data_IF_207134496774
#
_entry.id   IF_207134496774
#
_cell.length_a   1.000
_cell.length_b   1.000
_cell.length_c   1.000
_cell.angle_alpha   90.00
_cell.angle_beta   90.00
_cell.angle_gamma   90.00
#
_symmetry.space_group_name_H-M   'P 1'
#
loop_
_entity.id
_entity.type
_entity.pdbx_description
1 polymer ?
#
# COMPACT_ATOMS: atom_id res chain seq x y z
N UNK A 1 12.33 4.84 16.62
CA UNK A 1 11.41 3.50 16.37
C UNK A 1 10.78 3.91 14.32
N UNK A 2 10.29 5.07 14.50
CA UNK A 2 10.32 4.86 12.74
C UNK A 2 11.09 4.33 11.62
N UNK A 3 12.47 4.86 12.37
CA UNK A 3 13.80 4.12 11.34
C UNK A 3 13.59 2.27 11.23
N UNK A 4 13.44 2.11 12.56
CA UNK A 4 13.35 0.53 12.53
C UNK A 4 12.25 -0.33 11.67
N UNK A 5 10.94 0.18 11.57
CA UNK A 5 9.92 0.11 10.82
C UNK A 5 10.33 0.05 9.66
N UNK A 6 10.74 1.36 9.03
CA UNK A 6 10.97 1.51 7.95
C UNK A 6 12.03 0.51 7.11
N UNK A 7 13.13 0.35 7.96
CA UNK A 7 13.86 -0.53 7.41
C UNK A 7 13.40 -1.78 7.37
N UNK A 8 12.72 -2.31 8.30
CA UNK A 8 12.02 -4.23 8.21
C UNK A 8 11.39 -3.83 6.68
N UNK A 9 10.48 -2.76 6.86
CA UNK A 9 9.41 -3.26 5.19
C UNK A 9 10.74 -3.33 4.04
N UNK A 10 11.73 -2.91 4.02
CA UNK A 10 12.82 -2.13 3.18
C UNK A 10 13.48 -4.09 3.10
N UNK A 11 13.92 -4.75 4.35
CA UNK A 11 14.12 -6.35 3.74
C UNK A 11 13.24 -7.23 3.98
N UNK A 12 11.99 -7.11 3.48
CA UNK A 12 11.02 -8.03 2.89
C UNK A 12 11.24 -8.25 1.61
N UNK A 13 11.58 -9.66 1.52
CA UNK A 13 11.47 -10.42 0.13
C UNK A 13 10.81 -9.54 -0.82
N UNK A 14 9.53 -9.66 -0.55
CA UNK A 14 8.27 -8.96 -0.89
C UNK A 14 8.07 -7.69 -0.45
N UNK A 15 7.63 -6.09 -1.19
CA UNK A 15 7.08 -5.06 -0.69
C UNK A 15 5.50 -5.42 -0.22
N UNK A 16 5.43 -4.08 0.92
CA UNK A 16 4.47 -4.63 1.39
C UNK A 16 2.79 -4.28 -0.15
N UNK A 17 2.78 -3.67 -0.60
CA UNK A 17 2.10 -3.21 -1.82
C UNK A 17 2.46 -4.36 -2.65
N UNK A 18 3.01 -5.16 -3.06
CA UNK A 18 3.78 -6.44 -3.50
C UNK A 18 3.85 -5.93 -4.74
N UNK A 19 4.77 -7.08 -5.75
CA UNK A 19 5.58 -6.27 -7.02
C UNK A 19 4.28 -6.33 -8.05
N UNK A 20 3.72 -7.36 -8.03
CA UNK A 20 2.48 -6.91 -9.15
C UNK A 20 1.61 -6.25 -8.74
N UNK A 21 1.15 -5.38 -7.51
CA UNK A 21 0.34 -4.19 -8.06
C UNK A 21 1.11 -2.87 -7.61
N UNK A 22 2.47 -2.71 -7.38
CA UNK A 22 2.99 -1.77 -7.55
C UNK A 22 2.68 -0.90 -8.25
N UNK A 23 3.21 -1.62 -10.33
CA UNK A 23 3.03 -0.45 -11.11
C UNK A 23 1.45 0.28 -11.22
N UNK A 24 0.20 -0.63 -10.88
CA UNK A 24 -1.32 -0.18 -10.81
C UNK A 24 -1.21 0.68 -9.93
N UNK A 25 -0.68 0.74 -7.89
CA UNK A 25 -0.79 1.76 -7.54
C UNK A 25 0.12 3.08 -7.92
N UNK A 26 0.95 2.97 -8.80
CA UNK A 26 1.65 4.16 -9.21
C UNK A 26 1.13 4.74 -9.62
N UNK A 27 0.01 3.59 -11.05
CA UNK A 27 -0.99 4.47 -12.13
C UNK A 27 -1.56 5.00 -11.14
N UNK A 28 -2.49 4.25 -10.45
CA UNK A 28 -3.92 4.96 -9.73
C UNK A 28 -3.43 6.34 -9.24
N UNK A 29 -2.06 6.34 -8.61
CA UNK A 29 -1.66 7.36 -8.00
C UNK A 29 -1.89 8.84 -9.07
N UNK A 30 -1.71 9.23 -10.22
CA UNK A 30 -1.80 9.88 -11.26
C UNK A 30 -2.84 10.23 -12.01
N UNK A 31 -4.25 9.66 -11.01
CA UNK A 31 -5.31 10.21 -11.45
C UNK A 31 -5.75 11.17 -10.95
N UNK A 32 -6.12 12.25 -11.87
CA UNK A 32 -6.37 13.74 -11.44
C UNK A 32 -7.46 13.63 -10.71
N UNK A 33 -8.69 12.88 -10.86
CA UNK A 33 -10.00 13.11 -10.09
C UNK A 33 -9.61 12.28 -8.91
N UNK A 34 -9.41 12.97 -7.81
CA UNK A 34 -9.70 12.82 -6.13
C UNK A 34 -11.05 11.62 -6.48
N UNK A 35 -11.60 11.13 -6.27
CA UNK A 35 -12.43 10.23 -6.10
C UNK A 35 -12.31 9.37 -6.89
N UNK A 36 -12.15 9.21 -8.07
CA UNK A 36 -11.75 7.86 -9.07
C UNK A 36 -10.55 7.13 -8.67
N UNK A 37 -9.46 8.37 -8.18
CA UNK A 37 -8.15 7.90 -7.60
C UNK A 37 -8.66 6.91 -6.16
N UNK A 38 -9.43 7.83 -5.37
CA UNK A 38 -10.12 6.97 -4.50
C UNK A 38 -10.03 5.55 -4.45
N UNK A 39 -11.78 5.47 -5.13
CA UNK A 39 -12.33 4.44 -5.85
C UNK A 39 -11.18 3.19 -5.89
N UNK A 40 -9.73 3.35 -7.35
CA UNK A 40 -9.49 2.63 -7.61
C UNK A 40 -8.01 2.22 -6.36
N UNK A 41 -8.08 3.14 -5.63
CA UNK A 41 -6.72 2.56 -4.51
C UNK A 41 -7.58 1.49 -3.64
N UNK A 42 -8.61 1.93 -3.42
CA UNK A 42 -9.56 1.33 -2.68
C UNK A 42 -9.81 -0.51 -2.95
N UNK A 43 -10.19 -0.50 -4.29
CA UNK A 43 -9.68 -1.84 -5.23
C UNK A 43 -8.56 -2.29 -5.30
N UNK A 44 -7.46 -2.12 -5.17
CA UNK A 44 -6.50 -2.06 -5.36
C UNK A 44 -6.01 -2.91 -3.77
N UNK A 45 -6.31 -2.39 -3.29
CA UNK A 45 -6.41 -2.38 -1.13
C UNK A 45 -7.10 -4.41 -1.74
N UNK A 46 -8.03 -4.59 -2.09
CA UNK A 46 -9.03 -5.73 -2.17
C UNK A 46 -8.00 -6.93 -2.89
N UNK A 47 -7.19 -6.27 -3.74
CA UNK A 47 -6.54 -7.31 -4.53
C UNK A 47 -4.98 -7.95 -4.12
N UNK A 48 -4.75 -6.91 -2.51
CA UNK A 48 -3.59 -7.62 -1.87
C UNK A 48 -3.84 -8.84 -1.19
N UNK A 49 -2.56 -9.68 -0.88
CA UNK A 49 -2.62 -10.23 0.18
C UNK A 49 -3.19 -9.83 1.58
N UNK A 50 -4.09 -11.12 2.34
CA UNK A 50 -4.80 -11.01 3.48
C UNK A 50 -3.75 -10.14 4.71
N UNK A 51 -2.43 -11.37 4.25
CA UNK A 51 -1.53 -10.27 5.37
C UNK A 51 -0.56 -9.39 5.10
N UNK A 52 -0.34 -8.88 3.83
CA UNK A 52 -0.43 -7.11 3.51
C UNK A 52 -0.94 -5.97 3.59
N UNK A 53 -2.66 -6.78 3.43
CA UNK A 53 -3.90 -5.65 3.69
C UNK A 53 -3.86 -5.33 5.52
N UNK A 54 -3.49 -6.83 6.01
CA UNK A 54 -3.68 -6.48 7.44
C UNK A 54 -2.97 -5.32 8.07
N UNK A 55 -1.71 -5.61 7.97
CA UNK A 55 -0.41 -4.86 7.86
C UNK A 55 -0.37 -3.33 7.37
N UNK A 56 -0.44 -3.35 6.31
CA UNK A 56 -1.49 -2.04 5.56
C UNK A 56 -1.78 -1.15 6.42
N UNK A 57 -3.44 -1.46 7.15
CA UNK A 57 -4.58 -0.96 7.93
C UNK A 57 -3.95 -0.44 9.10
N UNK A 58 -2.57 -1.51 9.75
CA UNK A 58 -2.41 -0.99 11.25
C UNK A 58 -1.25 0.11 10.88
N UNK A 59 -0.73 0.26 9.54
CA UNK A 59 0.34 1.04 9.39
C UNK A 59 -0.24 2.67 9.34
N UNK A 60 -1.42 2.40 8.89
CA UNK A 60 -2.58 3.64 8.45
C UNK A 60 -3.02 4.06 9.56
N UNK A 61 -3.17 3.48 10.20
CA UNK A 61 -3.78 3.92 11.51
C UNK A 61 -2.66 4.49 12.45
N UNK A 62 -1.63 3.87 11.76
CA UNK A 62 -0.51 4.54 12.82
C UNK A 62 0.23 5.65 12.61
N UNK A 63 -0.29 6.23 11.48
CA UNK A 63 -0.09 7.33 10.75
C UNK A 63 -0.53 8.54 10.23
N UNK A 64 -1.90 8.60 11.03
CA UNK A 64 -3.02 9.30 10.72
C UNK A 64 -2.92 10.18 12.15
#
# INVERSE_FOLDING_TARGET
MASLIKSFFRELNEPLLTFDLYKNFLSVARVEDQKECLCCIYAMIELLPKANRNVLDHLMYHLA
#
